data_IF_553961330999
#
_entry.id   IF_553961330999
#
_cell.length_a   1.000
_cell.length_b   1.000
_cell.length_c   1.000
_cell.angle_alpha   90.00
_cell.angle_beta   90.00
_cell.angle_gamma   90.00
#
_symmetry.space_group_name_H-M   'P 1'
#
loop_
_entity.id
_entity.type
_entity.pdbx_description
1 polymer ?
#
# COMPACT_ATOMS: atom_id res chain seq x y z
N UNK A 1 3.84 -2.43 -19.94
CA UNK A 1 5.40 -2.83 -19.16
C UNK A 1 5.26 -3.56 -17.77
N UNK A 2 5.84 -4.75 -18.24
CA UNK A 2 5.66 -5.27 -16.64
C UNK A 2 5.84 -4.96 -15.85
N UNK A 3 5.99 -4.69 -14.43
CA UNK A 3 6.86 -4.44 -13.19
C UNK A 3 8.03 -5.06 -12.58
N UNK A 4 8.60 -4.79 -13.04
CA UNK A 4 9.90 -5.74 -11.82
C UNK A 4 10.97 -4.87 -11.00
N UNK A 5 11.12 -5.50 -9.88
CA UNK A 5 11.78 -5.37 -8.54
C UNK A 5 12.84 -5.40 -8.85
N UNK A 6 13.64 -4.74 -8.34
CA UNK A 6 15.73 -5.40 -8.10
C UNK A 6 15.68 -5.50 -6.79
N UNK A 7 15.86 -6.38 -6.31
CA UNK A 7 16.81 -6.99 -5.31
C UNK A 7 17.61 -5.89 -4.96
N UNK A 8 17.14 -5.44 -3.54
CA UNK A 8 18.31 -4.55 -2.48
C UNK A 8 19.57 -5.30 -2.30
N UNK A 9 20.81 -5.10 -3.03
CA UNK A 9 22.01 -5.99 -3.19
C UNK A 9 23.36 -4.73 -3.20
N UNK A 10 24.00 -4.99 -2.44
CA UNK A 10 25.21 -4.01 -2.72
C UNK A 10 26.24 -4.38 -4.13
N UNK A 11 26.36 -3.57 -5.48
CA UNK A 11 26.72 -3.73 -6.62
C UNK A 11 25.98 -4.80 -7.32
N UNK A 12 24.83 -4.78 -7.41
CA UNK A 12 24.10 -6.32 -8.34
C UNK A 12 24.73 -7.77 -7.68
N UNK A 13 25.15 -7.69 -6.65
CA UNK A 13 26.09 -8.94 -6.25
C UNK A 13 24.93 -9.89 -5.62
N UNK A 14 24.48 -11.06 -5.32
CA UNK A 14 23.52 -11.58 -4.73
C UNK A 14 24.33 -13.12 -4.61
N UNK A 15 24.70 -13.16 -3.49
CA UNK A 15 25.70 -14.14 -2.70
C UNK A 15 24.59 -16.03 -2.24
N UNK A 16 25.04 -16.59 -2.77
CA UNK A 16 24.29 -18.14 -2.75
C UNK A 16 23.76 -19.32 -4.04
N UNK A 17 23.37 -20.03 -3.67
CA UNK A 17 22.39 -20.81 -4.96
C UNK A 17 22.28 -19.99 -6.22
N UNK A 18 22.75 -20.31 -7.12
CA UNK A 18 22.30 -19.25 -8.76
C UNK A 18 20.50 -19.42 -8.78
N UNK A 19 20.03 -19.99 -8.19
CA UNK A 19 18.63 -19.92 -8.62
C UNK A 19 18.02 -18.94 -7.78
N UNK A 20 18.47 -17.69 -7.02
CA UNK A 20 18.39 -16.90 -6.07
C UNK A 20 19.32 -15.89 -6.61
N UNK A 21 19.98 -16.13 -7.54
CA UNK A 21 20.89 -14.61 -7.95
C UNK A 21 19.59 -13.80 -8.97
N UNK A 22 18.81 -14.11 -9.38
CA UNK A 22 18.22 -12.94 -9.99
C UNK A 22 17.77 -11.76 -9.71
N UNK A 23 18.15 -10.48 -10.38
CA UNK A 23 17.82 -9.24 -9.37
C UNK A 23 16.74 -8.58 -10.14
N UNK A 24 17.27 -7.94 -11.70
CA UNK A 24 16.50 -7.22 -12.55
C UNK A 24 14.55 -7.70 -13.05
N UNK A 25 14.54 -9.20 -12.48
CA UNK A 25 13.36 -9.61 -13.21
C UNK A 25 12.17 -10.27 -12.17
N UNK A 26 12.78 -9.56 -11.06
CA UNK A 26 11.93 -9.93 -9.28
C UNK A 26 10.54 -9.33 -9.55
N UNK A 27 9.12 -9.96 -10.09
CA UNK A 27 7.67 -9.28 -9.90
C UNK A 27 7.34 -9.26 -8.40
N UNK A 28 6.61 -7.78 -7.87
CA UNK A 28 6.50 -7.57 -6.61
C UNK A 28 5.19 -8.63 -6.68
N UNK A 29 4.88 -9.00 -5.23
CA UNK A 29 3.87 -10.40 -5.24
C UNK A 29 2.22 -9.10 -4.51
N UNK A 30 2.65 -8.21 -4.05
CA UNK A 30 1.55 -6.98 -4.07
C UNK A 30 1.36 -6.43 -4.89
N UNK A 31 -0.63 -6.28 -4.99
CA UNK A 31 -0.97 -5.01 -5.73
C UNK A 31 -0.23 -3.72 -5.90
N UNK A 32 0.43 -2.82 -7.03
CA UNK A 32 0.30 -1.66 -6.72
C UNK A 32 -0.92 -0.45 -6.40
N UNK A 33 -2.15 -1.05 -6.28
CA UNK A 33 -2.66 -0.60 -5.58
C UNK A 33 -2.77 -0.23 -3.89
N UNK A 34 -2.50 -1.89 -3.49
CA UNK A 34 -2.09 -1.41 -1.80
C UNK A 34 -0.49 -0.74 -1.59
N UNK A 35 0.68 -0.68 -2.62
CA UNK A 35 1.53 -0.10 -2.31
C UNK A 35 1.38 1.67 -1.98
N UNK A 36 0.02 2.19 -3.05
CA UNK A 36 -0.33 2.95 -2.79
C UNK A 36 -0.87 3.31 -1.44
N UNK A 37 -2.25 2.55 -0.91
CA UNK A 37 -2.76 2.58 0.46
C UNK A 37 -1.55 2.26 1.39
N UNK A 38 -0.74 1.66 1.64
CA UNK A 38 0.55 1.58 2.71
C UNK A 38 1.06 3.06 2.36
N UNK A 39 1.70 3.48 1.69
CA UNK A 39 2.11 5.05 1.80
C UNK A 39 1.47 5.92 2.33
N UNK A 40 -0.20 5.83 1.76
CA UNK A 40 -0.78 7.05 2.13
C UNK A 40 -1.01 6.80 3.33
N UNK A 41 -1.57 5.76 3.90
CA UNK A 41 -1.51 5.09 5.56
C UNK A 41 -0.13 5.67 6.35
N UNK A 42 0.47 5.69 5.60
CA UNK A 42 2.46 5.57 6.50
C UNK A 42 2.04 7.53 6.26
N UNK A 43 2.20 7.89 5.41
CA UNK A 43 1.75 9.65 5.42
C UNK A 43 1.08 10.01 6.35
N UNK A 44 -0.14 9.33 6.78
CA UNK A 44 -1.45 10.03 7.23
C UNK A 44 -1.76 8.89 8.54
N UNK A 45 -0.88 8.63 9.28
CA UNK A 45 -1.05 7.56 10.02
C UNK A 45 -2.09 8.26 11.15
N UNK A 46 -3.19 9.10 11.53
CA UNK A 46 -3.70 9.60 11.77
C UNK A 46 -5.22 9.04 11.47
N UNK A 47 -4.98 9.10 10.45
CA UNK A 47 -6.86 8.23 9.50
C UNK A 47 -5.93 7.09 9.62
N UNK A 48 -7.51 6.56 8.87
CA UNK A 48 -7.60 5.04 8.80
C UNK A 48 -7.79 4.41 7.27
N UNK A 49 -7.42 3.80 6.49
CA UNK A 49 -7.49 3.37 5.04
C UNK A 49 -8.43 2.59 4.94
N UNK A 50 -9.77 2.90 4.67
CA UNK A 50 -10.60 2.44 3.90
C UNK A 50 -11.25 1.19 3.07
N UNK A 51 -10.81 2.30 1.74
CA UNK A 51 -10.54 1.48 0.08
C UNK A 51 -10.24 2.89 -0.62
N UNK A 52 -9.39 1.95 -1.89
CA UNK A 52 -9.10 2.66 -3.01
C UNK A 52 -9.58 2.41 -4.57
N UNK A 53 -9.17 3.47 -5.04
CA UNK A 53 -9.95 2.72 -6.51
C UNK A 53 -8.90 3.93 -7.75
N UNK A 54 -9.11 2.99 -8.94
CA UNK A 54 -8.05 3.43 -10.24
C UNK A 54 -9.09 4.20 -10.78
N UNK A 55 -8.13 5.74 -10.74
CA UNK A 55 -8.02 6.97 -11.67
C UNK A 55 -7.85 6.85 -12.95
N UNK A 56 -6.53 6.75 -13.22
CA UNK A 56 -6.00 7.02 -14.72
C UNK A 56 -5.05 6.36 -14.56
N UNK A 57 -4.12 5.76 -15.48
CA UNK A 57 -2.61 5.37 -15.95
C UNK A 57 -2.13 6.21 -17.38
N UNK A 58 -0.36 6.48 -16.97
CA UNK A 58 0.27 6.85 -17.80
C UNK A 58 1.72 5.64 -18.16
N UNK A 59 1.82 6.02 -18.90
CA UNK A 59 3.36 4.89 -19.50
C UNK A 59 4.31 4.63 -18.11
N UNK A 60 4.37 5.52 -16.96
CA UNK A 60 5.47 5.49 -16.08
C UNK A 60 4.37 5.29 -14.99
N UNK A 61 2.96 5.81 -14.84
CA UNK A 61 2.75 5.52 -13.09
C UNK A 61 1.10 5.29 -13.53
N UNK A 62 0.93 4.53 -12.30
CA UNK A 62 -0.57 4.83 -12.01
C UNK A 62 -1.10 5.22 -11.08
N UNK A 63 -2.22 5.74 -11.26
CA UNK A 63 -3.09 6.71 -10.29
C UNK A 63 -3.48 6.04 -9.60
N UNK A 64 -4.06 6.23 -8.68
CA UNK A 64 -5.43 5.73 -7.08
C UNK A 64 -5.69 6.45 -6.50
N UNK A 65 -6.75 6.99 -6.38
CA UNK A 65 -7.64 7.37 -5.22
C UNK A 65 -7.82 6.78 -4.14
N UNK A 66 -7.26 6.75 -2.85
CA UNK A 66 -7.32 6.41 -1.57
C UNK A 66 -8.06 7.12 -0.30
N UNK A 67 -9.32 6.22 -0.18
CA UNK A 67 -10.43 7.17 0.96
C UNK A 67 -9.60 6.84 2.34
N UNK A 68 -9.84 7.36 3.42
CA UNK A 68 -9.53 7.64 4.52
C UNK A 68 -10.27 7.89 4.96
N UNK A 69 -10.33 7.75 6.79
CA UNK A 69 -11.71 8.60 7.42
C UNK A 69 -10.89 8.60 8.46
N UNK A 70 -11.31 9.37 9.24
CA UNK A 70 -11.13 10.16 10.73
C UNK A 70 -11.55 8.97 11.96
N UNK A 71 -10.91 9.25 12.66
CA UNK A 71 -11.66 8.16 13.97
C UNK A 71 -11.57 8.55 14.96
N UNK A 72 -11.00 10.46 14.95
CA UNK A 72 -11.55 11.03 16.15
C UNK A 72 -12.31 12.48 15.91
N UNK A 73 -12.89 12.24 14.84
CA UNK A 73 -14.37 12.93 14.68
C UNK A 73 -15.98 12.01 15.01
N UNK A 74 -16.47 13.20 15.50
CA UNK A 74 -17.75 12.68 16.52
C UNK A 74 -18.55 12.36 15.55
N UNK A 75 -18.72 12.86 14.14
CA UNK A 75 -19.37 12.26 13.07
C UNK A 75 -19.46 11.18 13.08
N UNK A 76 -17.74 10.53 13.18
CA UNK A 76 -17.51 8.49 12.74
C UNK A 76 -18.41 7.80 13.62
N UNK A 77 -17.35 8.75 14.81
CA UNK A 77 -18.04 7.78 15.86
C UNK A 77 -19.52 7.81 16.59
N UNK A 78 -20.36 8.73 16.26
CA UNK A 78 -21.43 8.60 17.63
C UNK A 78 -22.94 7.67 15.44
N UNK A 79 -22.01 7.62 14.17
CA UNK A 79 -22.74 6.68 13.15
C UNK A 79 -22.79 5.16 13.49
N UNK A 80 -23.62 4.52 14.01
CA UNK A 80 -23.44 3.08 13.68
C UNK A 80 -23.15 2.54 12.89
N UNK A 81 -23.36 3.08 11.46
CA UNK A 81 -22.48 2.57 10.21
C UNK A 81 -21.37 2.09 10.04
N UNK A 82 -20.49 3.22 10.56
CA UNK A 82 -19.53 3.47 10.30
C UNK A 82 -18.34 3.58 11.41
N UNK A 83 -18.89 3.16 12.38
CA UNK A 83 -18.46 2.99 13.73
C UNK A 83 -17.33 2.19 14.16
N UNK A 84 -17.32 1.06 13.39
CA UNK A 84 -16.98 -0.49 13.57
C UNK A 84 -14.99 0.10 12.92
N UNK A 85 -15.07 1.38 12.08
CA UNK A 85 -13.63 1.56 12.20
C UNK A 85 -12.80 1.97 13.27
N UNK A 86 -13.66 2.55 14.19
CA UNK A 86 -13.01 3.13 15.10
C UNK A 86 -12.26 2.61 16.00
N UNK A 87 -12.79 1.37 16.37
CA UNK A 87 -12.38 0.27 17.10
C UNK A 87 -10.47 0.17 16.98
N UNK A 88 -10.04 -0.31 18.11
CA UNK A 88 -8.19 -0.41 18.02
C UNK A 88 -7.74 -1.82 16.76
N UNK A 89 -8.24 -2.61 16.91
CA UNK A 89 -8.39 -3.70 15.89
C UNK A 89 -7.93 -3.35 14.49
N UNK A 90 -8.72 -2.42 13.90
CA UNK A 90 -8.51 -1.61 12.64
C UNK A 90 -7.65 -0.60 12.33
N UNK A 91 -6.71 -1.08 13.41
CA UNK A 91 -5.17 -0.04 12.93
C UNK A 91 -4.56 -0.58 12.06
N UNK A 92 -4.15 0.31 10.73
CA UNK A 92 -2.81 0.05 9.91
C UNK A 92 -3.49 -1.20 9.29
N UNK A 93 -4.89 -1.49 8.47
CA UNK A 93 -5.05 -2.51 7.67
C UNK A 93 -4.56 -2.72 6.55
N UNK A 94 -3.78 -1.93 6.10
CA UNK A 94 -2.75 -1.85 4.57
C UNK A 94 -1.85 -2.32 4.72
N UNK A 95 -1.60 -2.59 5.70
CA UNK A 95 -0.22 -3.26 6.34
C UNK A 95 -0.34 -5.21 6.29
#
# INVERSE_FOLDING_TARGET
KEWSKEACSQRYIVYGKPTNQGVTQLKFQHNKRSVAEERAGRKLGGLRVVNSYWINEDSTYKYFEVILVDVAHNGIRNDLRINWICNPIHKHREL
#
